data_IF_445220083295
#
_entry.id   IF_445220083295
#
_cell.length_a   1.000
_cell.length_b   1.000
_cell.length_c   1.000
_cell.angle_alpha   90.00
_cell.angle_beta   90.00
_cell.angle_gamma   90.00
#
_symmetry.space_group_name_H-M   'P 1'
#
loop_
_entity.id
_entity.type
_entity.pdbx_description
1 polymer ?
#
# COMPACT_ATOMS: atom_id res chain seq x y z
N UNK A 1 5.76 -18.47 19.50
CA UNK A 1 5.71 -17.64 18.47
C UNK A 1 4.91 -16.07 18.25
N UNK A 2 3.71 -16.51 18.38
CA UNK A 2 2.66 -15.49 18.65
C UNK A 2 2.85 -14.30 19.86
N UNK A 3 3.18 -14.67 20.89
CA UNK A 3 3.98 -13.71 22.13
C UNK A 3 5.29 -13.20 22.09
N UNK A 4 6.19 -13.63 21.51
CA UNK A 4 7.02 -12.71 21.60
C UNK A 4 6.71 -11.78 20.32
N UNK A 5 6.35 -11.89 19.16
CA UNK A 5 6.33 -10.83 18.18
C UNK A 5 5.16 -10.28 18.56
N UNK A 6 3.64 -10.56 19.32
CA UNK A 6 3.01 -9.42 19.97
C UNK A 6 3.26 -8.36 21.20
N UNK A 7 4.80 -9.13 21.85
CA UNK A 7 5.65 -8.38 23.05
C UNK A 7 6.51 -6.92 22.26
N UNK A 8 7.82 -7.80 20.79
CA UNK A 8 8.19 -6.95 19.62
C UNK A 8 7.30 -5.84 19.54
N UNK A 9 6.63 -5.71 19.19
CA UNK A 9 5.40 -4.81 18.70
C UNK A 9 4.89 -4.26 19.80
N UNK A 10 4.81 -3.96 20.66
CA UNK A 10 4.43 -2.89 21.90
C UNK A 10 5.13 -2.14 22.24
N UNK A 11 6.60 -2.21 21.50
CA UNK A 11 8.25 -1.30 21.53
C UNK A 11 7.88 -0.46 20.82
N UNK A 12 7.45 -0.61 19.97
CA UNK A 12 7.66 0.02 18.06
C UNK A 12 6.79 1.72 18.06
N UNK A 13 7.37 2.67 18.57
CA UNK A 13 6.83 3.99 18.65
C UNK A 13 7.32 4.50 17.27
N UNK A 14 6.21 4.02 16.29
CA UNK A 14 6.63 4.64 15.27
C UNK A 14 6.64 6.10 14.71
N UNK A 15 7.43 6.78 14.44
CA UNK A 15 7.53 8.33 13.80
C UNK A 15 7.73 9.56 14.93
N UNK A 16 8.75 8.62 16.14
CA UNK A 16 9.32 9.18 16.95
C UNK A 16 10.29 9.57 16.97
N UNK A 17 11.27 9.85 16.00
CA UNK A 17 12.25 9.71 15.49
C UNK A 17 12.67 10.65 14.40
N UNK A 18 11.78 11.51 14.10
CA UNK A 18 11.24 12.27 12.58
C UNK A 18 11.45 11.73 11.46
N UNK A 19 10.92 10.31 11.23
CA UNK A 19 10.25 9.60 9.89
C UNK A 19 9.44 10.09 9.51
N UNK A 20 9.37 10.36 8.15
CA UNK A 20 8.64 10.98 6.91
C UNK A 20 8.33 9.56 6.43
N UNK A 21 7.04 9.09 6.90
CA UNK A 21 6.32 8.19 6.07
C UNK A 21 5.18 8.34 4.80
N UNK A 22 5.30 9.94 4.84
CA UNK A 22 4.36 10.69 3.44
C UNK A 22 2.94 10.56 3.91
N UNK A 23 2.10 10.35 2.81
CA UNK A 23 0.87 10.15 2.36
C UNK A 23 0.50 9.77 1.26
N UNK A 24 -0.15 8.17 1.32
CA UNK A 24 -0.23 7.94 0.01
C UNK A 24 -1.51 8.69 -0.90
N UNK A 25 -2.07 9.94 -0.11
CA UNK A 25 -2.83 10.76 -1.21
C UNK A 25 -1.89 11.63 -1.53
N UNK A 26 -1.40 11.77 -3.09
CA UNK A 26 -0.47 13.00 -3.41
C UNK A 26 -1.07 13.87 -3.48
N UNK A 27 0.25 15.26 -2.99
CA UNK A 27 -0.69 16.93 -2.97
C UNK A 27 -1.44 17.34 -4.35
N UNK A 28 -1.02 17.30 -5.61
CA UNK A 28 -1.64 17.32 -6.61
C UNK A 28 -3.09 16.85 -6.98
N UNK A 29 -3.77 15.87 -5.83
CA UNK A 29 -4.75 15.85 -5.70
C UNK A 29 -5.84 16.65 -5.00
N UNK A 30 -4.90 17.19 -4.16
CA UNK A 30 -5.63 18.27 -3.18
C UNK A 30 -5.80 19.72 -4.43
N UNK A 31 -5.19 20.36 -5.10
CA UNK A 31 -4.88 20.90 -6.07
C UNK A 31 -5.72 21.22 -7.14
N UNK A 32 -5.50 19.78 -7.44
CA UNK A 32 -7.05 19.70 -8.36
C UNK A 32 -8.25 20.22 -7.77
N UNK A 33 -8.75 19.39 -6.95
CA UNK A 33 -10.29 19.84 -5.78
C UNK A 33 -10.12 20.95 -5.41
N UNK A 34 -8.93 22.11 -5.09
CA UNK A 34 -9.14 23.24 -4.45
C UNK A 34 -9.31 24.25 -5.93
N UNK A 35 -8.57 23.82 -6.63
CA UNK A 35 -8.38 24.63 -8.03
C UNK A 35 -9.61 24.48 -8.78
N UNK A 36 -10.28 23.23 -8.81
CA UNK A 36 -11.80 23.09 -9.21
C UNK A 36 -12.82 24.12 -8.81
N UNK A 37 -12.58 23.96 -7.04
CA UNK A 37 -13.74 24.73 -6.11
C UNK A 37 -13.63 26.15 -6.73
N UNK A 38 -12.69 26.61 -6.31
CA UNK A 38 -12.49 28.31 -6.67
C UNK A 38 -12.66 28.38 -8.23
N UNK A 39 -12.32 27.96 -9.41
CA UNK A 39 -12.57 27.80 -10.40
C UNK A 39 -14.31 27.90 -10.56
N UNK A 40 -14.98 27.06 -10.00
CA UNK A 40 -16.73 26.66 -10.10
C UNK A 40 -17.41 27.88 -8.96
N UNK A 41 -16.74 28.28 -7.87
CA UNK A 41 -17.41 29.81 -7.05
C UNK A 41 -17.17 30.66 -8.45
N UNK A 42 -16.10 31.07 -8.89
CA UNK A 42 -16.12 32.35 -10.02
C UNK A 42 -17.10 32.20 -11.14
N UNK A 43 -17.47 31.07 -11.54
CA UNK A 43 -18.09 30.81 -11.86
C UNK A 43 -19.21 31.35 -11.95
N UNK A 44 -19.57 30.43 -10.46
CA UNK A 44 -21.18 31.00 -10.46
C UNK A 44 -21.45 32.15 -10.18
N UNK A 45 -20.62 33.15 -9.40
CA UNK A 45 -20.71 34.93 -8.91
C UNK A 45 -21.05 35.09 -9.85
N UNK A 46 -20.20 35.34 -11.30
CA UNK A 46 -20.37 35.90 -12.56
C UNK A 46 -21.59 34.56 -13.46
N UNK A 47 -22.22 33.99 -13.05
CA UNK A 47 -23.33 33.76 -13.50
C UNK A 47 -24.33 34.28 -13.18
N UNK A 48 -24.32 34.65 -11.48
CA UNK A 48 -25.39 35.93 -11.17
C UNK A 48 -25.93 36.90 -11.52
N UNK A 49 -24.04 37.70 -11.90
CA UNK A 49 -23.91 39.02 -11.53
C UNK A 49 -23.73 39.47 -12.81
N UNK A 50 -23.10 38.76 -13.95
CA UNK A 50 -22.40 39.57 -15.17
C UNK A 50 -23.58 38.76 -16.45
N UNK A 51 -23.42 37.60 -15.80
CA UNK A 51 -24.75 36.84 -17.43
C UNK A 51 -25.92 36.48 -16.73
N UNK A 52 -26.86 37.34 -15.93
CA UNK A 52 -27.81 36.77 -15.18
C UNK A 52 -28.60 35.73 -15.64
N UNK A 53 -27.72 34.41 -15.08
CA UNK A 53 -28.25 33.62 -15.90
C UNK A 53 -28.22 32.57 -14.00
N UNK A 54 -29.75 31.98 -13.76
CA UNK A 54 -29.77 31.83 -12.55
C UNK A 54 -29.72 30.25 -12.62
N UNK A 55 -29.65 29.82 -14.11
CA UNK A 55 -29.40 28.04 -14.23
C UNK A 55 -28.11 28.14 -14.27
N UNK A 56 -27.10 29.13 -14.95
CA UNK A 56 -25.81 28.48 -14.66
C UNK A 56 -25.27 29.07 -13.27
N UNK A 57 -25.74 30.06 -13.04
CA UNK A 57 -25.25 30.07 -11.31
C UNK A 57 -25.51 28.75 -10.26
N UNK A 58 -26.53 28.08 -10.18
CA UNK A 58 -27.02 27.26 -9.53
C UNK A 58 -26.44 25.73 -9.90
N UNK A 59 -26.13 25.55 -11.36
CA UNK A 59 -25.59 24.52 -11.54
C UNK A 59 -23.69 24.38 -10.95
N UNK A 60 -23.21 25.89 -11.05
CA UNK A 60 -21.82 25.81 -11.13
C UNK A 60 -22.28 25.94 -9.13
N UNK A 61 -22.98 26.63 -8.94
CA UNK A 61 -23.29 26.34 -6.82
C UNK A 61 -22.78 24.94 -6.84
N UNK A 62 -24.01 23.97 -7.19
CA UNK A 62 -24.06 22.51 -7.16
C UNK A 62 -22.99 21.98 -7.24
N UNK A 63 -21.69 22.63 -8.24
CA UNK A 63 -20.39 22.01 -8.83
C UNK A 63 -19.24 22.36 -7.03
N UNK A 64 -19.64 23.79 -6.83
CA UNK A 64 -18.90 24.07 -5.70
C UNK A 64 -19.08 22.93 -4.21
N UNK A 65 -20.27 22.44 -4.25
CA UNK A 65 -20.94 22.16 -3.00
C UNK A 65 -20.07 20.50 -3.20
N UNK A 66 -20.44 19.99 -4.54
CA UNK A 66 -19.82 18.34 -4.91
C UNK A 66 -18.16 18.44 -5.23
N UNK A 67 -17.27 19.35 -5.06
CA UNK A 67 -16.51 19.35 -5.08
C UNK A 67 -15.55 19.58 -3.17
N UNK A 68 -16.37 20.17 -2.57
CA UNK A 68 -16.01 20.63 -1.28
C UNK A 68 -16.44 19.21 -0.57
N UNK A 69 -17.58 18.77 -0.53
CA UNK A 69 -17.72 17.35 -0.11
C UNK A 69 -16.50 16.21 -0.36
N UNK A 70 -16.23 16.22 -2.01
CA UNK A 70 -15.10 15.46 -2.40
C UNK A 70 -13.73 15.55 -1.80
N UNK A 71 -13.54 16.47 -1.33
CA UNK A 71 -12.70 17.77 -0.98
C UNK A 71 -12.31 17.10 0.69
N UNK A 72 -13.65 17.40 1.43
CA UNK A 72 -14.19 16.91 2.66
C UNK A 72 -13.26 15.16 2.76
N UNK A 73 -14.30 14.61 2.21
CA UNK A 73 -14.18 12.91 2.00
C UNK A 73 -12.70 12.63 1.53
N UNK A 74 -11.54 13.34 0.85
CA UNK A 74 -10.23 12.96 0.85
C UNK A 74 -9.85 13.05 2.02
N UNK A 75 -9.75 14.76 2.26
CA UNK A 75 -8.97 14.85 3.82
C UNK A 75 -8.88 13.64 4.66
N UNK A 76 -10.37 13.20 5.05
CA UNK A 76 -10.70 11.74 6.04
C UNK A 76 -10.04 10.66 5.51
N UNK A 77 -10.54 10.27 4.52
CA UNK A 77 -9.78 9.42 4.07
C UNK A 77 -8.30 9.32 3.97
N UNK A 78 -7.49 10.82 3.85
CA UNK A 78 -5.41 11.01 4.16
C UNK A 78 -5.38 10.94 6.09
N UNK A 79 -6.36 11.31 6.52
CA UNK A 79 -6.35 11.29 7.91
C UNK A 79 -6.39 9.59 8.90
N UNK A 80 -7.36 9.41 7.56
CA UNK A 80 -7.39 7.27 8.61
C UNK A 80 -5.47 6.68 7.45
N UNK A 81 -5.08 6.93 6.33
CA UNK A 81 -4.17 6.38 6.01
C UNK A 81 -2.66 6.81 6.83
N UNK A 82 -3.00 7.85 7.77
CA UNK A 82 -1.58 8.25 8.68
C UNK A 82 -1.18 7.57 9.04
N UNK A 83 0.45 7.13 9.50
CA UNK A 83 1.03 6.42 10.33
C UNK A 83 1.65 6.75 11.76
N UNK A 84 1.59 6.02 12.65
CA UNK A 84 2.02 6.72 14.01
C UNK A 84 1.02 7.09 15.05
N UNK A 85 -0.47 7.10 14.76
CA UNK A 85 -1.23 7.29 15.56
C UNK A 85 -2.74 5.91 15.65
N UNK A 86 -1.60 5.36 15.88
CA UNK A 86 -2.80 3.57 15.94
C UNK A 86 -3.61 3.20 14.62
N UNK A 87 -3.29 4.29 13.25
CA UNK A 87 -3.77 4.57 12.27
C UNK A 87 -4.17 3.32 11.08
N UNK A 88 -5.03 3.22 10.43
CA UNK A 88 -5.17 2.25 9.73
C UNK A 88 -3.96 1.23 9.03
N UNK A 89 -2.51 2.06 8.87
CA UNK A 89 -1.99 1.64 7.61
C UNK A 89 -1.17 0.99 9.08
N UNK A 90 -0.78 1.09 9.89
CA UNK A 90 -0.40 0.22 11.19
C UNK A 90 -0.57 -1.23 11.38
N UNK A 91 -2.25 -1.30 11.13
CA UNK A 91 -3.04 -2.70 11.22
C UNK A 91 -2.81 -3.19 9.97
N UNK A 92 -2.81 -2.83 8.56
CA UNK A 92 -2.52 -3.16 7.71
C UNK A 92 -0.99 -3.76 7.75
N UNK A 93 -0.12 -3.34 7.85
CA UNK A 93 1.33 -3.86 8.27
C UNK A 93 1.20 -4.80 9.24
N UNK A 94 0.59 -4.39 10.47
CA UNK A 94 0.89 -6.03 11.58
C UNK A 94 -0.48 -6.78 11.07
N UNK A 95 -1.26 -6.78 10.17
CA UNK A 95 -1.98 -7.85 9.59
C UNK A 95 -0.90 -8.81 8.49
N UNK A 96 0.16 -8.04 7.76
CA UNK A 96 0.80 -8.76 6.79
C UNK A 96 2.15 -9.33 7.68
N UNK A 97 2.85 -8.80 8.60
CA UNK A 97 3.70 -9.05 9.30
C UNK A 97 3.07 -10.88 10.32
N UNK A 98 2.05 -10.59 10.85
CA UNK A 98 1.63 -11.89 11.38
C UNK A 98 0.94 -12.60 10.84
N UNK A 99 0.84 -12.38 9.72
CA UNK A 99 1.05 -13.92 8.55
C UNK A 99 1.94 -14.31 7.93
N UNK A 100 3.38 -13.59 7.89
CA UNK A 100 4.78 -14.00 7.44
C UNK A 100 4.82 -15.22 8.27
N UNK A 101 5.11 -16.24 8.27
CA UNK A 101 5.94 -17.36 8.70
C UNK A 101 7.38 -17.44 8.81
N UNK A 102 8.18 -16.43 9.28
CA UNK A 102 9.21 -15.90 8.67
C UNK A 102 10.42 -16.29 10.06
N UNK A 103 11.05 -16.62 10.05
CA UNK A 103 11.89 -16.86 11.22
C UNK A 103 12.92 -15.92 11.57
N UNK A 104 12.77 -14.71 10.68
CA UNK A 104 13.65 -13.50 10.96
C UNK A 104 15.11 -13.54 10.55
N UNK A 105 15.62 -14.51 9.83
CA UNK A 105 16.51 -14.87 9.05
C UNK A 105 16.59 -14.72 8.14
N UNK A 106 17.97 -14.20 7.69
CA UNK A 106 17.94 -14.33 5.93
C UNK A 106 17.98 -13.03 5.53
N UNK A 107 18.10 -13.05 4.06
CA UNK A 107 17.30 -12.18 3.07
C UNK A 107 15.54 -11.97 2.72
N UNK A 108 15.43 -10.98 3.19
CA UNK A 108 13.73 -10.33 2.67
C UNK A 108 13.31 -9.28 1.58
N UNK A 109 12.66 -9.21 0.78
CA UNK A 109 12.76 -8.61 -0.60
C UNK A 109 10.94 -8.02 0.13
N UNK A 110 11.36 -6.59 0.42
CA UNK A 110 9.93 -5.41 1.16
C UNK A 110 9.81 -4.23 0.26
N UNK A 111 8.55 -3.65 0.71
CA UNK A 111 8.68 -2.12 0.26
C UNK A 111 8.08 -2.24 1.59
N UNK A 112 8.93 -1.64 2.93
CA UNK A 112 8.30 -0.80 3.67
C UNK A 112 9.16 -1.06 5.13
N UNK A 113 8.51 -1.96 6.27
CA UNK A 113 9.14 -1.96 8.05
C UNK A 113 9.68 -2.89 8.35
N UNK A 114 9.70 -3.93 7.71
CA UNK A 114 9.93 -5.35 7.80
C UNK A 114 11.34 -5.68 9.11
N UNK A 115 12.15 -4.89 8.48
CA UNK A 115 13.64 -4.56 9.12
C UNK A 115 13.46 -4.28 10.68
N UNK A 116 12.19 -3.42 11.02
CA UNK A 116 12.22 -3.39 12.70
C UNK A 116 11.60 -4.59 13.47
N UNK A 117 10.72 -5.39 12.92
CA UNK A 117 10.30 -6.54 13.52
C UNK A 117 10.92 -7.75 13.32
N UNK A 118 12.38 -7.81 12.52
CA UNK A 118 12.94 -9.14 12.37
C UNK A 118 14.40 -8.22 12.39
N UNK A 119 15.20 -7.70 13.65
CA UNK A 119 16.56 -7.26 13.48
C UNK A 119 17.51 -8.40 12.94
N UNK A 120 17.34 -10.09 12.34
CA UNK A 120 18.60 -10.13 11.93
C UNK A 120 18.01 -10.16 10.58
N UNK A 121 17.09 -9.78 9.95
CA UNK A 121 16.70 -10.10 8.71
C UNK A 121 17.59 -9.13 7.66
N UNK A 122 18.42 -9.38 6.70
CA UNK A 122 18.74 -8.09 5.94
C UNK A 122 17.37 -8.13 4.74
N UNK A 123 16.98 -6.37 4.78
CA UNK A 123 16.06 -6.29 4.07
C UNK A 123 16.26 -5.40 2.86
N UNK A 124 15.34 -5.92 1.65
CA UNK A 124 16.11 -5.28 0.14
C UNK A 124 14.78 -4.52 -0.22
N UNK A 125 14.64 -3.23 0.08
CA UNK A 125 13.24 -2.52 0.23
C UNK A 125 13.24 -2.17 -1.95
N UNK A 126 12.49 -2.52 -2.60
CA UNK A 126 12.21 -2.67 -4.00
C UNK A 126 11.17 -1.74 -4.13
N UNK A 127 11.48 -0.58 -5.35
CA UNK A 127 10.26 0.81 -5.98
C UNK A 127 10.92 1.31 -6.90
N UNK A 128 9.61 1.89 -7.95
CA UNK A 128 10.10 2.37 -8.93
C UNK A 128 10.03 3.58 -8.67
N UNK A 129 9.83 4.29 -7.68
CA UNK A 129 9.98 6.12 -7.31
C UNK A 129 9.51 6.82 -8.34
N UNK A 130 8.64 6.43 -8.98
CA UNK A 130 7.79 7.46 -10.01
C UNK A 130 7.75 8.47 -9.63
N UNK A 131 7.51 9.82 -10.34
CA UNK A 131 6.93 10.80 -10.21
C UNK A 131 5.84 11.22 -9.93
N UNK A 132 4.93 10.56 -9.84
CA UNK A 132 3.65 10.71 -9.21
C UNK A 132 3.26 10.27 -7.89
N UNK A 133 4.58 9.67 -6.90
CA UNK A 133 4.43 9.51 -5.66
C UNK A 133 5.44 10.37 -4.84
N UNK A 134 5.06 11.12 -3.82
CA UNK A 134 6.21 11.80 -3.27
C UNK A 134 6.99 10.78 -2.19
N UNK A 135 7.52 10.18 -2.55
CA UNK A 135 8.05 9.04 -2.75
C UNK A 135 9.79 8.66 -2.96
N UNK A 136 10.53 8.39 -2.18
CA UNK A 136 12.05 8.11 -2.78
C UNK A 136 12.77 7.39 -2.37
N UNK A 137 13.66 7.06 -3.05
CA UNK A 137 14.74 6.42 -2.37
C UNK A 137 15.47 7.08 -1.38
N UNK A 138 15.66 8.28 -1.30
CA UNK A 138 16.40 9.59 -0.55
C UNK A 138 15.60 9.41 1.46
N UNK A 139 14.25 9.13 0.84
CA UNK A 139 13.40 9.33 1.80
C UNK A 139 13.14 8.08 2.61
N UNK A 140 12.79 7.05 2.00
CA UNK A 140 13.31 5.19 2.54
C UNK A 140 14.66 5.60 3.31
N UNK A 141 15.75 5.86 2.92
CA UNK A 141 17.19 5.72 3.38
C UNK A 141 16.92 6.69 4.72
N UNK A 142 16.37 7.83 4.36
CA UNK A 142 16.79 8.67 5.70
C UNK A 142 15.64 8.23 7.03
N UNK A 143 14.40 7.38 6.69
CA UNK A 143 13.80 6.74 7.45
C UNK A 143 13.80 5.53 8.30
N UNK A 144 15.55 4.66 7.30
CA UNK A 144 15.99 3.92 8.16
C UNK A 144 16.78 4.01 9.05
N UNK A 145 17.93 5.58 8.62
CA UNK A 145 18.77 5.62 9.75
C UNK A 145 17.83 6.27 10.33
N UNK A 146 16.97 6.91 10.45
CA UNK A 146 16.09 7.58 11.50
C UNK A 146 15.62 6.61 13.19
N UNK A 147 15.20 5.07 12.34
CA UNK A 147 15.41 4.03 12.92
C UNK A 147 16.32 3.66 13.04
N UNK A 148 17.58 3.19 12.91
CA UNK A 148 18.74 2.55 13.37
C UNK A 148 18.80 1.41 12.95
N UNK A 149 17.81 1.06 11.66
CA UNK A 149 18.20 0.34 10.50
C UNK A 149 19.15 0.18 9.28
N UNK A 150 19.26 1.11 8.98
CA UNK A 150 20.26 1.43 7.59
C UNK A 150 21.34 0.56 7.64
N UNK A 151 21.86 -0.03 8.77
CA UNK A 151 22.52 -0.81 8.80
C UNK A 151 22.60 -2.04 7.92
N UNK A 152 21.32 -2.25 7.79
CA UNK A 152 20.68 -3.87 7.11
C UNK A 152 19.42 -3.81 6.43
N UNK A 153 19.07 -2.44 5.92
CA UNK A 153 18.58 -2.32 4.51
C UNK A 153 18.95 -1.81 3.31
N UNK A 154 18.48 -2.21 2.44
CA UNK A 154 19.65 -1.72 0.83
C UNK A 154 18.31 -1.19 0.29
N UNK A 155 18.25 -0.12 -0.39
CA UNK A 155 17.24 0.37 -1.23
C UNK A 155 17.70 0.40 -2.82
N UNK A 156 16.76 -0.64 -3.68
CA UNK A 156 17.00 -0.72 -5.05
C UNK A 156 16.09 0.39 -6.06
N UNK A 157 16.19 0.57 -7.21
CA UNK A 157 15.28 0.88 -7.79
C UNK A 157 15.01 -0.06 -8.65
N UNK A 158 13.00 -0.87 -8.93
CA UNK A 158 13.53 -1.62 -9.65
C UNK A 158 11.73 -1.19 -10.19
N UNK A 159 11.64 -2.48 -11.56
CA UNK A 159 10.16 -2.63 -11.88
C UNK A 159 9.43 -3.96 -11.21
N UNK A 160 8.84 -4.17 -11.22
CA UNK A 160 7.74 -5.43 -10.34
C UNK A 160 7.24 -6.02 -12.08
N UNK A 161 7.67 -5.66 -13.19
CA UNK A 161 7.58 -6.60 -14.08
C UNK A 161 8.35 -7.67 -14.52
N UNK A 162 9.47 -7.37 -13.92
CA UNK A 162 10.83 -7.98 -14.48
C UNK A 162 11.36 -7.54 -13.29
N UNK A 163 11.74 -8.43 -12.37
CA UNK A 163 12.71 -8.23 -10.74
C UNK A 163 13.90 -8.71 -11.52
N UNK A 164 14.98 -7.55 -11.06
CA UNK A 164 16.47 -7.61 -11.67
C UNK A 164 17.32 -8.03 -10.58
N UNK A 165 17.00 -9.22 -10.19
CA UNK A 165 17.38 -10.71 -8.83
C UNK A 165 17.11 -11.94 -9.39
N UNK A 166 18.31 -12.87 -9.24
CA UNK A 166 18.30 -13.88 -9.51
C UNK A 166 17.26 -15.34 -9.52
N UNK A 167 16.61 -15.95 -9.76
CA UNK A 167 15.74 -16.69 -9.14
C UNK A 167 16.24 -17.45 -7.66
N UNK A 168 14.81 -17.75 -7.10
CA UNK A 168 15.58 -18.08 -5.17
C UNK A 168 16.65 -17.27 -5.14
N UNK A 169 16.31 -16.14 -4.75
CA UNK A 169 17.51 -14.50 -3.99
C UNK A 169 17.09 -14.57 -2.56
N UNK A 170 15.71 -14.39 -2.26
CA UNK A 170 15.21 -14.02 -0.81
C UNK A 170 14.67 -15.25 0.11
N UNK A 171 14.76 -15.63 0.85
CA UNK A 171 14.16 -16.20 2.04
C UNK A 171 12.63 -15.88 2.80
N UNK A 172 12.33 -14.61 2.21
CA UNK A 172 11.14 -14.02 2.81
C UNK A 172 10.90 -12.89 1.56
N UNK A 173 9.30 -13.25 1.22
CA UNK A 173 8.91 -11.94 -0.34
C UNK A 173 7.17 -10.61 0.57
N UNK A 174 7.51 -10.10 1.15
CA UNK A 174 6.56 -9.39 1.55
C UNK A 174 6.17 -7.95 0.09
N UNK A 175 4.87 -8.04 0.22
CA UNK A 175 4.25 -6.75 -0.64
C UNK A 175 3.43 -6.24 -0.56
N UNK A 176 2.78 -4.83 -0.52
CA UNK A 176 1.89 -4.30 0.20
C UNK A 176 1.10 -3.20 -0.10
N UNK A 177 0.14 -3.20 -1.30
CA UNK A 177 -0.47 -2.47 -2.49
C UNK A 177 0.44 -1.96 -3.58
N UNK A 178 0.95 -2.51 -3.64
CA UNK A 178 1.89 -2.06 -4.99
C UNK A 178 1.38 -1.97 -6.43
N UNK A 179 0.84 -3.88 -6.79
CA UNK A 179 0.58 -4.19 -7.71
C UNK A 179 -0.49 -3.62 -8.62
N UNK A 180 -1.46 -3.08 -7.72
CA UNK A 180 -2.51 -2.56 -8.62
C UNK A 180 -2.49 -1.26 -9.19
N UNK A 181 -1.43 -0.48 -8.76
CA UNK A 181 -0.98 0.51 -9.31
C UNK A 181 -0.56 0.28 -10.73
N UNK A 182 0.13 -0.71 -11.30
CA UNK A 182 1.02 -0.84 -12.19
C UNK A 182 0.00 -1.37 -13.50
N UNK A 183 -0.24 -0.13 -14.44
CA UNK A 183 -1.12 -0.47 -15.61
C UNK A 183 -0.94 -1.45 -16.38
N UNK A 184 -2.15 -1.24 -16.67
CA UNK A 184 -1.78 -2.68 -18.54
C UNK A 184 -1.04 -4.19 -17.88
N UNK A 185 -0.48 -4.46 -16.98
CA UNK A 185 0.37 -5.46 -16.57
C UNK A 185 -0.91 -6.93 -16.08
N UNK A 186 -0.62 -8.04 -16.41
CA UNK A 186 -1.32 -9.35 -15.64
C UNK A 186 -0.77 -8.98 -14.80
N UNK A 187 -1.90 -9.21 -13.54
CA UNK A 187 -1.93 -9.36 -12.00
C UNK A 187 -1.13 -10.46 -11.16
N UNK A 188 -1.82 -11.57 -11.95
CA UNK A 188 -1.27 -13.07 -11.26
C UNK A 188 0.03 -13.44 -11.92
N UNK A 189 0.82 -12.48 -13.11
CA UNK A 189 2.15 -12.74 -13.79
C UNK A 189 3.17 -11.63 -13.08
N UNK A 190 2.48 -10.81 -12.18
CA UNK A 190 3.59 -10.10 -11.73
C UNK A 190 3.39 -10.60 -10.15
N UNK A 191 2.78 -11.26 -9.48
CA UNK A 191 2.83 -12.44 -8.23
C UNK A 191 3.62 -13.08 -8.54
N UNK A 192 3.54 -13.82 -9.94
CA UNK A 192 4.48 -15.08 -10.03
C UNK A 192 6.00 -14.56 -10.38
N UNK A 193 6.06 -13.18 -10.86
CA UNK A 193 7.75 -12.74 -10.86
C UNK A 193 8.00 -12.64 -9.85
N UNK A 194 7.22 -11.55 -8.81
CA UNK A 194 7.99 -11.56 -7.04
C UNK A 194 8.05 -13.22 -6.40
N UNK A 195 7.61 -14.22 -6.55
CA UNK A 195 7.50 -15.78 -6.20
C UNK A 195 8.43 -16.36 -7.01
N UNK A 196 9.09 -15.80 -8.13
CA UNK A 196 10.44 -16.44 -8.78
C UNK A 196 11.56 -16.05 -7.71
N UNK A 197 11.65 -14.84 -7.19
CA UNK A 197 12.78 -14.69 -6.73
C UNK A 197 12.77 -14.96 -5.05
N UNK A 198 11.66 -15.81 -4.69
CA UNK A 198 11.48 -15.98 -3.21
C UNK A 198 12.11 -18.20 -3.48
N UNK A 199 12.81 -18.00 -2.55
CA UNK A 199 13.63 -19.65 -2.47
C UNK A 199 12.66 -20.61 -2.21
N UNK A 200 12.74 -21.76 -2.58
CA UNK A 200 12.41 -22.74 -2.11
C UNK A 200 12.37 -23.09 -0.25
N UNK A 201 10.90 -23.45 0.17
CA UNK A 201 10.42 -23.28 1.10
C UNK A 201 10.69 -21.97 2.41
N UNK A 202 11.07 -20.59 1.75
CA UNK A 202 10.78 -19.12 1.75
C UNK A 202 9.34 -19.24 2.04
N UNK A 203 9.45 -17.76 2.26
CA UNK A 203 7.68 -17.42 2.88
C UNK A 203 7.21 -16.05 2.05
N UNK A 204 5.70 -15.76 1.53
CA UNK A 204 5.24 -15.18 1.06
C UNK A 204 4.25 -14.29 2.10
N UNK A 205 3.90 -13.05 1.56
CA UNK A 205 2.66 -12.36 1.76
C UNK A 205 2.32 -11.02 0.66
N UNK A 206 1.99 -11.41 0.17
CA UNK A 206 1.49 -10.77 -1.41
C UNK A 206 0.11 -9.95 -0.84
N UNK A 207 0.12 -8.50 -0.21
CA UNK A 207 -1.29 -7.87 -0.01
C UNK A 207 -1.59 -7.03 -1.06
N UNK A 208 -2.65 -6.68 -1.39
CA UNK A 208 -3.31 -5.81 -2.54
C UNK A 208 -4.64 -5.39 -2.65
N UNK A 209 -4.90 -4.77 -3.22
CA UNK A 209 -6.38 -4.31 -3.30
C UNK A 209 -7.09 -5.34 -4.76
N UNK A 210 -7.09 -6.31 -4.60
CA UNK A 210 -7.41 -7.45 -5.12
C UNK A 210 -8.69 -7.81 -5.89
N UNK A 211 -8.92 -6.71 -7.01
CA UNK A 211 -10.03 -6.71 -7.38
C UNK A 211 -9.99 -7.76 -8.42
N UNK A 212 -11.57 -8.42 -8.56
CA UNK A 212 -11.31 -9.62 -9.28
C UNK A 212 -11.36 -9.15 -10.81
N UNK A 213 -11.84 -8.38 -10.84
CA UNK A 213 -11.79 -7.70 -12.53
C UNK A 213 -10.60 -7.43 -13.44
N UNK A 214 -8.91 -7.06 -12.29
CA UNK A 214 -7.88 -6.61 -12.64
C UNK A 214 -6.84 -8.48 -11.53
N UNK A 215 -7.27 -9.11 -11.17
CA UNK A 215 -6.60 -10.31 -10.78
C UNK A 215 -7.42 -11.82 -10.88
N UNK A 216 -8.69 -11.59 -11.18
CA UNK A 216 -9.30 -12.74 -11.67
C UNK A 216 -9.64 -13.39 -10.18
N UNK A 217 -9.76 -15.20 -10.88
CA UNK A 217 -9.87 -15.66 -9.45
C UNK A 217 -8.60 -15.90 -8.87
N UNK A 218 -8.50 -15.25 -7.50
CA UNK A 218 -7.59 -15.65 -6.43
C UNK A 218 -7.70 -16.50 -5.82
N UNK A 219 -8.83 -17.80 -5.61
CA UNK A 219 -8.85 -18.99 -5.27
C UNK A 219 -7.77 -19.91 -5.95
N UNK A 220 -8.19 -19.92 -7.27
CA UNK A 220 -7.60 -20.74 -8.37
C UNK A 220 -6.22 -20.52 -8.51
N UNK A 221 -6.15 -19.13 -8.64
CA UNK A 221 -4.55 -18.70 -8.51
C UNK A 221 -3.48 -19.53 -7.04
N UNK A 222 -4.33 -19.16 -5.85
CA UNK A 222 -3.86 -20.11 -4.73
C UNK A 222 -4.28 -21.57 -4.97
N UNK A 223 -4.66 -22.22 -5.78
CA UNK A 223 -4.35 -23.57 -6.25
C UNK A 223 -3.81 -23.86 -7.42
N UNK A 224 -3.41 -23.18 -8.38
CA UNK A 224 -2.45 -23.56 -9.10
C UNK A 224 -1.09 -22.93 -8.47
N UNK A 225 -0.73 -21.91 -8.02
CA UNK A 225 0.33 -22.21 -6.93
C UNK A 225 0.79 -23.49 -6.32
N UNK A 226 -0.52 -24.24 -5.56
CA UNK A 226 0.03 -25.89 -5.23
C UNK A 226 0.27 -26.95 -6.05
N UNK A 227 -0.29 -26.48 -7.19
CA UNK A 227 -0.35 -27.70 -8.10
C UNK A 227 0.90 -27.57 -8.90
N UNK A 228 1.74 -25.98 -8.90
CA UNK A 228 3.12 -25.97 -9.21
C UNK A 228 4.35 -26.06 -8.14
N UNK A 229 3.40 -26.72 -6.65
CA UNK A 229 4.69 -27.39 -5.84
C UNK A 229 4.91 -26.79 -4.75
N UNK A 230 4.01 -25.25 -4.36
CA UNK A 230 4.10 -24.62 -3.30
C UNK A 230 3.66 -25.28 -1.88
N UNK A 231 4.38 -25.70 -0.81
CA UNK A 231 3.70 -26.49 0.31
C UNK A 231 2.97 -25.72 0.74
N UNK A 232 2.90 -24.27 0.56
CA UNK A 232 1.43 -23.38 0.90
C UNK A 232 1.18 -22.41 0.21
N UNK A 233 -0.36 -22.38 -0.17
CA UNK A 233 -1.09 -20.68 -1.04
C UNK A 233 -2.64 -20.90 -0.44
N UNK A 234 -2.77 -19.46 0.47
CA UNK A 234 -3.70 -19.49 0.47
C UNK A 234 -4.12 -17.92 0.40
N UNK A 235 -5.36 -17.71 -0.19
CA UNK A 235 -6.24 -16.34 -0.47
C UNK A 235 -7.14 -16.14 0.80
N UNK A 236 -6.51 -15.06 0.90
CA UNK A 236 -7.37 -14.19 2.35
C UNK A 236 -7.92 -13.22 2.42
N UNK A 237 -9.04 -12.78 2.21
CA UNK A 237 -9.61 -11.53 2.46
C UNK A 237 -9.39 -10.91 3.85
N UNK A 238 -8.54 -9.61 3.40
CA UNK A 238 -8.00 -8.99 4.99
C UNK A 238 -9.34 -7.57 5.08
N UNK A 239 -10.16 -7.28 4.21
CA UNK A 239 -10.81 -5.78 4.47
C UNK A 239 -11.61 -5.65 5.37
N UNK A 240 -12.40 -6.63 6.00
CA UNK A 240 -13.24 -6.50 7.17
C UNK A 240 -12.78 -6.74 8.32
N UNK A 241 -11.25 -7.58 8.44
CA UNK A 241 -10.36 -7.69 9.47
C UNK A 241 -9.76 -6.13 9.56
N UNK A 242 -9.25 -5.43 8.98
CA UNK A 242 -8.44 -4.47 8.93
C UNK A 242 -9.45 -3.35 9.16
N UNK A 243 -10.75 -3.07 8.45
CA UNK A 243 -11.23 -1.62 8.53
C UNK A 243 -12.78 -2.45 9.29
N UNK A 244 -12.58 -3.25 9.91
CA UNK A 244 -13.64 -2.81 10.72
C UNK A 244 -15.01 -3.60 9.87
N UNK A 245 -15.15 -3.39 8.54
CA UNK A 245 -16.61 -3.77 7.35
C UNK A 245 -16.00 -3.65 6.25
N UNK A 246 -16.89 -4.85 5.24
CA UNK A 246 -16.18 -4.38 3.70
C UNK A 246 -16.81 -3.22 2.81
N UNK A 247 -18.04 -3.16 3.48
CA UNK A 247 -18.58 -1.37 3.48
C UNK A 247 -17.15 0.01 3.71
N UNK A 248 -17.24 -0.17 4.53
CA UNK A 248 -16.20 0.61 5.42
C UNK A 248 -14.95 0.71 4.42
N UNK A 249 -13.94 -0.17 4.49
CA UNK A 249 -12.75 -0.08 3.08
C UNK A 249 -13.51 0.01 1.83
N UNK A 250 -14.27 -0.48 1.55
CA UNK A 250 -15.26 0.37 0.24
C UNK A 250 -15.05 1.95 0.44
N UNK A 251 -15.87 2.29 1.07
CA UNK A 251 -15.57 3.64 1.38
C UNK A 251 -14.10 4.48 1.44
N UNK A 252 -12.94 3.65 1.71
CA UNK A 252 -10.95 4.10 1.41
C UNK A 252 -10.97 3.74 0.49
N UNK A 253 -11.78 3.01 -0.98
CA UNK A 253 -11.46 2.69 -2.07
C UNK A 253 -10.63 1.35 -1.57
N UNK A 254 -10.50 0.73 -0.59
CA UNK A 254 -10.16 -0.37 -0.69
C UNK A 254 -10.81 -1.70 -0.13
N UNK A 255 -12.04 -1.61 -0.54
CA UNK A 255 -13.23 -2.86 -0.64
C UNK A 255 -12.59 -4.09 -0.97
N UNK A 256 -11.72 -4.47 -1.71
CA UNK A 256 -11.30 -5.64 -2.18
C UNK A 256 -10.10 -6.70 -1.72
N UNK A 257 -9.63 -5.50 -0.55
CA UNK A 257 -8.30 -6.06 0.36
C UNK A 257 -8.22 -7.39 0.78
N UNK A 258 -7.35 -7.95 -0.04
CA UNK A 258 -6.79 -9.29 0.48
C UNK A 258 -5.38 -9.65 0.22
N UNK A 259 -5.22 -11.20 0.52
CA UNK A 259 -3.61 -11.05 0.62
C UNK A 259 -3.00 -12.75 -0.48
N UNK A 260 -2.13 -12.98 -0.65
CA UNK A 260 -1.85 -14.62 -1.12
C UNK A 260 -0.94 -14.40 -0.18
N UNK A 261 -1.10 -15.64 0.74
CA UNK A 261 0.02 -16.13 1.55
C UNK A 261 0.45 -17.51 1.71
N UNK A 262 1.81 -17.93 1.73
CA UNK A 262 2.20 -18.83 2.23
C UNK A 262 3.29 -19.12 2.16
N UNK A 263 3.92 -20.47 1.85
CA UNK A 263 5.40 -20.69 1.56
C UNK A 263 5.44 -22.00 0.21
N UNK A 264 6.53 -21.48 -0.14
CA UNK A 264 7.20 -21.95 -1.55
C UNK A 264 7.49 -23.66 -1.42
#
# INVERSE_FOLDING_TARGET
>A
MLKAISQVQKKIKVGTHGEDYGSWMSNPVFYVFGGGTLLAAVLAVLSFTTFHSTVLGVIFTVAVVGLLAGLGWITWIRRQYAFGKGGMMEKVHQTILSNLDFDGKGQLLEVGRAALTWPAAKVVGLDYWGAMYNYSKAVCEKNARSEGVDDRCTFVHGDANKLDFPDESFDAVISNYVYHNIMGADKQALLLESLRVLKKGGVFVLHDNMKPQMYGDMNAFAKKLRDMGFEKAEYVETAAAIFGSKSRAALMMLGDSAMIVGRK
#
